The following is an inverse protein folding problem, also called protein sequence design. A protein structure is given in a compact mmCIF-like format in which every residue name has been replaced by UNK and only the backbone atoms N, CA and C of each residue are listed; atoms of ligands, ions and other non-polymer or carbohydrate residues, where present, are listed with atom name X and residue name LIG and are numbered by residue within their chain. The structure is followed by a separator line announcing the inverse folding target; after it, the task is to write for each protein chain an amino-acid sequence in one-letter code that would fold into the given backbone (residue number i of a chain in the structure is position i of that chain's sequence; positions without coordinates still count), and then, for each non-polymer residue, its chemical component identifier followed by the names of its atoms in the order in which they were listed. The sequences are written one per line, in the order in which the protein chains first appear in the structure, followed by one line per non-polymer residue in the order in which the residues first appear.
data_IF_731488480965
#
_entry.id   IF_731488480965
#
_cell.length_a   1.000
_cell.length_b   1.000
_cell.length_c   1.000
_cell.angle_alpha   90.00
_cell.angle_beta   90.00
_cell.angle_gamma   90.00
#
_symmetry.space_group_name_H-M   'P 1'
#
loop_
_entity.id
_entity.type
_entity.pdbx_description
1 polymer ?
#
# COMPACT_ATOMS: atom_id res chain seq x y z
N UNK A 1 3.05 0.71 8.11
CA UNK A 1 1.98 0.32 7.01
C UNK A 1 0.96 1.63 6.73
N UNK A 2 0.28 2.22 8.06
CA UNK A 2 -0.26 3.48 7.79
C UNK A 2 0.17 4.96 7.46
N UNK A 3 2.15 5.12 8.12
CA UNK A 3 2.44 6.11 7.42
C UNK A 3 2.89 5.94 5.83
N UNK A 4 3.27 4.76 5.43
CA UNK A 4 3.77 4.84 4.12
C UNK A 4 2.48 4.43 3.16
N UNK A 5 0.92 4.36 3.72
CA UNK A 5 -0.08 4.42 2.62
C UNK A 5 -0.58 5.97 2.73
N UNK A 6 -0.41 6.92 4.11
CA UNK A 6 -0.59 8.18 3.66
C UNK A 6 0.30 8.70 2.91
N UNK A 7 1.51 8.51 3.41
CA UNK A 7 3.11 9.29 2.13
C UNK A 7 1.97 8.42 0.74
N UNK A 8 2.18 7.61 0.52
CA UNK A 8 1.60 7.30 -1.13
C UNK A 8 0.10 7.87 -1.51
N UNK A 9 -0.44 8.05 -0.78
CA UNK A 9 -1.82 9.23 -0.88
C UNK A 9 -1.51 10.39 -1.26
N UNK A 10 -0.19 11.28 -0.74
CA UNK A 10 0.30 12.65 -0.91
C UNK A 10 0.97 12.70 -2.12
N UNK A 11 1.48 11.24 -2.40
CA UNK A 11 2.84 11.22 -4.14
C UNK A 11 1.75 10.93 -4.65
N UNK A 12 0.48 10.46 -4.82
CA UNK A 12 -0.34 10.14 -6.16
C UNK A 12 -1.23 11.44 -6.65
N UNK A 13 -1.71 12.37 -5.58
CA UNK A 13 -2.05 13.55 -6.00
C UNK A 13 -0.77 14.38 -6.39
N UNK A 14 0.00 14.34 -5.96
CA UNK A 14 1.62 15.28 -6.52
C UNK A 14 1.71 14.71 -8.04
N UNK A 15 1.59 13.80 -8.09
CA UNK A 15 2.59 12.80 -9.22
C UNK A 15 1.21 13.39 -10.64
N UNK A 16 -0.09 13.31 -10.61
CA UNK A 16 -1.02 13.32 -11.68
C UNK A 16 -1.25 14.55 -10.90
N UNK A 17 -1.38 15.66 -11.40
CA UNK A 17 -2.01 16.87 -10.53
C UNK A 17 -3.51 17.03 -10.67
N UNK A 18 -4.20 16.63 -9.97
CA UNK A 18 -5.62 16.31 -9.85
C UNK A 18 -6.16 17.16 -10.60
N UNK A 19 -7.37 17.42 -11.87
CA UNK A 19 -7.61 18.19 -12.46
C UNK A 19 -8.62 19.17 -11.83
N UNK A 20 -8.93 18.81 -10.38
CA UNK A 20 -9.74 19.78 -9.46
C UNK A 20 -8.69 20.84 -8.99
N UNK A 21 -7.43 20.37 -9.35
CA UNK A 21 -6.48 22.06 -9.28
C UNK A 21 -5.76 22.76 -10.32
N UNK A 22 -6.00 23.78 -10.60
CA UNK A 22 -5.35 24.17 -11.57
C UNK A 22 -3.62 24.67 -11.96
N UNK A 23 -3.37 23.46 -11.51
CA UNK A 23 -1.20 23.49 -11.72
C UNK A 23 -1.40 23.18 -12.83
N UNK A 24 0.00 23.77 -13.21
CA UNK A 24 0.94 23.38 -14.47
C UNK A 24 1.76 22.20 -14.02
N UNK A 25 1.59 21.09 -14.89
CA UNK A 25 2.53 20.05 -14.95
C UNK A 25 4.46 20.46 -14.75
N UNK A 26 4.71 19.93 -13.48
CA UNK A 26 6.29 20.63 -13.49
C UNK A 26 6.85 18.79 -12.89
N UNK A 27 8.03 18.93 -14.05
CA UNK A 27 8.99 17.29 -13.69
C UNK A 27 9.74 17.30 -12.54
N UNK A 28 9.80 18.50 -11.93
CA UNK A 28 10.92 18.46 -10.87
C UNK A 28 9.64 18.04 -9.81
N UNK A 29 8.28 18.43 -9.26
CA UNK A 29 7.27 18.33 -8.54
C UNK A 29 7.13 16.37 -8.69
N UNK A 30 7.30 16.25 -10.23
CA UNK A 30 7.07 14.64 -10.47
C UNK A 30 7.69 13.94 -9.76
N UNK A 31 9.62 14.22 -10.11
CA UNK A 31 10.78 13.58 -9.69
C UNK A 31 10.57 13.67 -8.26
N UNK A 32 10.01 14.30 -7.18
CA UNK A 32 10.10 14.60 -5.98
C UNK A 32 9.04 13.81 -5.77
N UNK A 33 7.69 13.41 -5.84
CA UNK A 33 7.33 12.63 -5.48
C UNK A 33 7.08 11.26 -5.83
N UNK A 34 7.29 10.97 -7.31
CA UNK A 34 8.29 9.45 -7.61
C UNK A 34 9.15 9.30 -6.62
N UNK A 35 10.02 10.14 -5.73
CA UNK A 35 11.39 9.70 -4.95
C UNK A 35 10.63 9.46 -3.62
N UNK A 36 9.71 10.28 -3.13
CA UNK A 36 8.64 9.84 -1.71
C UNK A 36 7.86 8.92 -2.10
N UNK A 37 7.36 8.33 -3.31
CA UNK A 37 6.65 7.44 -3.42
C UNK A 37 7.40 5.90 -3.12
N UNK A 38 8.69 6.12 -3.37
CA UNK A 38 9.96 4.76 -3.32
C UNK A 38 9.86 4.70 -1.77
N UNK A 39 9.80 5.38 -0.81
CA UNK A 39 10.14 5.96 0.18
C UNK A 39 8.72 5.41 1.14
N UNK A 40 7.86 5.17 0.82
CA UNK A 40 6.44 5.06 0.96
C UNK A 40 6.02 3.62 0.54
N UNK A 41 6.62 3.32 -0.52
CA UNK A 41 6.49 1.52 -1.14
C UNK A 41 7.61 0.71 0.31
N UNK A 42 8.88 1.43 0.60
CA UNK A 42 9.36 0.96 1.61
C UNK A 42 9.01 0.48 3.06
N UNK A 43 7.94 1.47 3.33
CA UNK A 43 7.49 1.62 4.43
C UNK A 43 6.28 1.15 4.67
N UNK A 44 5.14 0.75 3.17
CA UNK A 44 4.39 -0.31 3.15
C UNK A 44 5.06 -1.81 3.32
N UNK A 45 5.98 -2.40 2.59
CA UNK A 45 6.43 -3.89 2.38
C UNK A 45 6.93 -4.12 3.39
N UNK A 46 7.80 -3.79 4.25
CA UNK A 46 8.31 -3.88 5.35
C UNK A 46 7.51 -4.50 6.45
N UNK A 47 6.83 -3.48 6.82
CA UNK A 47 5.50 -4.06 7.80
C UNK A 47 4.82 -4.83 7.20
N UNK A 48 4.06 -4.78 6.17
CA UNK A 48 3.23 -5.84 5.85
C UNK A 48 3.78 -7.20 5.64
N UNK A 49 5.07 -7.52 5.33
CA UNK A 49 5.89 -9.15 4.80
C UNK A 49 5.74 -9.13 6.92
N UNK A 50 6.42 -8.38 7.91
CA UNK A 50 6.30 -8.77 9.15
C UNK A 50 4.89 -8.99 9.78
N UNK A 51 3.82 -8.31 9.31
CA UNK A 51 2.88 -8.38 9.84
C UNK A 51 2.06 -10.30 9.12
N UNK A 52 2.47 -10.51 8.13
CA UNK A 52 2.47 -12.03 7.74
C UNK A 52 2.89 -12.79 8.63
N UNK A 53 4.19 -12.35 8.71
CA UNK A 53 5.06 -13.59 9.83
C UNK A 53 4.55 -13.39 10.95
N UNK A 54 4.72 -12.50 11.55
CA UNK A 54 3.47 -12.41 12.77
C UNK A 54 2.15 -13.52 12.69
N UNK A 55 1.66 -13.18 12.02
CA UNK A 55 0.19 -14.00 12.19
C UNK A 55 0.45 -15.49 11.95
N UNK A 56 1.52 -16.02 10.99
CA UNK A 56 1.62 -17.49 11.05
C UNK A 56 2.35 -18.17 12.21
N UNK A 57 2.93 -16.99 12.93
CA UNK A 57 3.84 -17.71 13.98
C UNK A 57 2.02 -17.65 15.44
N UNK A 58 1.66 -16.43 15.19
CA UNK A 58 0.42 -16.75 16.20
C UNK A 58 -0.60 -18.24 16.05
N UNK A 59 -0.52 -18.61 14.97
CA UNK A 59 -1.37 -19.87 14.70
C UNK A 59 -0.07 -21.10 14.79
N UNK A 60 0.79 -21.36 16.31
CA UNK A 60 1.92 -21.67 16.76
C UNK A 60 2.73 -22.53 15.06
N UNK A 61 2.75 -21.54 14.43
CA UNK A 61 4.39 -21.97 13.14
C UNK A 61 5.56 -21.51 14.08
N UNK A 62 6.38 -22.40 13.58
CA UNK A 62 7.78 -22.09 13.96
C UNK A 62 8.67 -21.04 13.60
N UNK A 63 9.62 -20.49 14.36
CA UNK A 63 10.20 -19.66 13.86
C UNK A 63 11.53 -20.05 13.00
N UNK A 64 11.48 -20.84 11.91
CA UNK A 64 12.35 -21.40 11.47
C UNK A 64 12.76 -20.55 9.90
N UNK A 65 13.76 -20.82 9.32
CA UNK A 65 13.73 -20.65 7.80
C UNK A 65 12.59 -21.55 6.80
N UNK A 66 12.36 -22.29 7.03
CA UNK A 66 11.12 -23.20 7.09
C UNK A 66 9.99 -21.70 6.34
N UNK A 67 9.44 -21.75 7.49
CA UNK A 67 8.23 -20.64 7.82
C UNK A 67 8.39 -19.32 6.87
N UNK A 68 9.70 -18.64 7.17
CA UNK A 68 10.49 -17.62 6.14
C UNK A 68 10.75 -18.01 4.87
N UNK A 69 10.77 -18.71 4.07
CA UNK A 69 10.86 -19.00 3.17
C UNK A 69 9.44 -19.47 2.77
N UNK A 70 8.52 -20.20 2.78
CA UNK A 70 7.19 -20.06 2.54
C UNK A 70 6.52 -18.76 2.33
N UNK A 71 6.28 -18.07 3.72
CA UNK A 71 5.80 -16.98 3.74
C UNK A 71 6.59 -15.91 2.41
N UNK A 72 7.58 -15.69 2.13
CA UNK A 72 8.45 -14.80 1.45
C UNK A 72 8.26 -15.34 0.31
N UNK A 73 7.89 -16.52 -0.49
CA UNK A 73 7.61 -17.50 -1.58
C UNK A 73 5.53 -16.85 -1.53
N UNK A 74 4.92 -17.00 -0.76
CA UNK A 74 3.41 -16.25 -1.24
C UNK A 74 3.58 -14.97 -1.03
N UNK A 75 4.37 -13.56 -0.36
CA UNK A 75 4.27 -12.69 -0.59
C UNK A 75 4.85 -12.19 -1.90
N UNK A 76 5.80 -12.68 -2.29
CA UNK A 76 6.93 -12.42 -3.47
C UNK A 76 5.96 -12.26 -4.51
N UNK A 77 5.41 -13.93 -4.61
CA UNK A 77 4.40 -14.50 -6.03
C UNK A 77 3.39 -13.15 -6.12
N UNK A 78 2.72 -13.03 -4.93
CA UNK A 78 1.35 -11.76 -4.73
C UNK A 78 2.15 -10.26 -5.16
N UNK A 79 3.26 -10.22 -4.83
CA UNK A 79 4.05 -9.06 -5.35
C UNK A 79 4.12 -8.87 -6.47
N UNK A 80 4.74 -9.84 -7.11
CA UNK A 80 5.13 -10.41 -9.01
C UNK A 80 3.87 -10.32 -9.94
N UNK A 81 2.65 -10.99 -9.09
CA UNK A 81 1.20 -10.59 -9.43
C UNK A 81 0.70 -9.10 -9.71
N UNK A 82 1.00 -8.52 -8.31
CA UNK A 82 0.09 -6.91 -8.67
C UNK A 82 1.71 -6.04 -9.81
N UNK A 83 2.38 -6.27 -9.71
CA UNK A 83 3.41 -5.71 -10.63
C UNK A 83 3.40 -5.97 -12.25
N UNK A 84 2.54 -6.70 -12.64
CA UNK A 84 2.14 -7.33 -13.83
C UNK A 84 0.74 -6.96 -14.14
N UNK A 85 -0.27 -7.15 -13.23
CA UNK A 85 -1.65 -6.72 -13.10
C UNK A 85 -1.71 -5.20 -13.13
N UNK A 86 -1.01 -4.08 -12.33
CA UNK A 86 -0.72 -3.05 -12.15
C UNK A 86 -0.30 -2.07 -13.17
N UNK A 87 0.37 -2.24 -14.40
CA UNK A 87 0.81 -1.54 -15.16
C UNK A 87 -0.40 -2.06 -16.33
N UNK A 88 -0.68 -3.00 -16.71
CA UNK A 88 -1.39 -3.80 -17.93
C UNK A 88 -3.05 -3.19 -17.38
N UNK A 89 -3.71 -2.99 -16.14
CA UNK A 89 -4.48 -2.53 -16.05
C UNK A 89 -4.39 -0.67 -16.46
N UNK A 90 -3.82 0.36 -15.60
CA UNK A 90 -3.31 0.91 -15.20
C UNK A 90 -3.11 1.49 -16.79
N UNK A 91 -1.90 1.19 -17.62
CA UNK A 91 -1.97 1.18 -19.20
C UNK A 91 -3.84 1.50 -19.93
N UNK A 92 -4.02 0.17 -19.74
CA UNK A 92 -5.07 0.81 -20.35
C UNK A 92 -6.61 1.84 -19.75
N UNK A 93 -6.29 2.14 -18.34
CA UNK A 93 -7.39 3.31 -17.85
C UNK A 93 -6.60 4.75 -18.41
N UNK A 94 -5.44 4.97 -18.13
CA UNK A 94 -4.93 5.56 -18.54
C UNK A 94 -5.23 6.17 -20.13
N UNK A 95 -5.67 4.93 -21.02
CA UNK A 95 -6.10 5.48 -22.23
C UNK A 95 -7.21 5.92 -22.49
N UNK A 96 -8.08 5.40 -21.91
CA UNK A 96 -9.50 5.52 -21.62
C UNK A 96 -9.91 6.41 -21.08
N UNK A 97 -9.14 7.46 -19.86
CA UNK A 97 -9.91 8.49 -18.95
C UNK A 97 -8.36 9.29 -18.94
N UNK A 98 -7.50 9.10 -19.18
CA UNK A 98 -6.21 9.88 -19.04
C UNK A 98 -5.66 9.72 -18.05
N UNK A 99 -4.57 10.39 -17.72
CA UNK A 99 -3.13 9.94 -16.67
C UNK A 99 -3.96 10.96 -15.14
N UNK A 100 -4.22 11.91 -15.41
CA UNK A 100 -4.81 12.57 -14.08
C UNK A 100 -5.94 11.83 -13.22
N UNK A 101 -6.93 11.21 -13.76
CA UNK A 101 -8.37 10.55 -13.73
C UNK A 101 -7.53 9.43 -12.61
N UNK A 102 -6.30 8.65 -13.39
CA UNK A 102 -5.90 7.67 -13.08
C UNK A 102 -5.41 7.39 -12.12
N UNK A 103 -4.57 8.45 -11.81
CA UNK A 103 -3.80 8.35 -10.57
C UNK A 103 -4.33 8.94 -9.49
N UNK A 104 -5.36 9.90 -9.75
CA UNK A 104 -6.89 10.24 -8.39
C UNK A 104 -7.34 8.77 -8.22
N UNK A 105 -7.74 8.07 -9.41
CA UNK A 105 -8.26 6.45 -8.57
C UNK A 105 -7.23 5.94 -8.19
N UNK A 106 -6.06 5.42 -8.21
CA UNK A 106 -5.61 4.69 -7.54
C UNK A 106 -5.01 5.26 -6.04
N UNK A 107 -4.85 7.24 -6.16
CA UNK A 107 -4.82 8.03 -4.96
C UNK A 107 -6.43 7.20 -4.15
N UNK A 108 -7.06 7.33 -4.35
CA UNK A 108 -8.62 6.80 -3.78
C UNK A 108 -9.07 5.70 -3.24
N UNK A 109 -8.16 4.02 -4.18
CA UNK A 109 -8.24 3.58 -3.86
C UNK A 109 -7.36 2.98 -2.34
N UNK A 110 -5.80 3.52 -2.36
CA UNK A 110 -5.17 3.79 -1.27
C UNK A 110 -6.38 4.24 0.16
N UNK A 111 -7.04 5.34 -0.27
CA UNK A 111 -7.45 6.04 0.55
C UNK A 111 -8.37 5.00 2.06
N UNK A 112 -9.25 3.98 0.93
CA UNK A 112 -9.94 3.23 1.54
C UNK A 112 -8.97 2.14 1.52
N UNK A 113 -7.71 1.65 1.57
CA UNK A 113 -6.99 0.76 2.15
C UNK A 113 -6.99 1.37 3.35
N UNK A 114 -6.01 2.22 3.40
CA UNK A 114 -6.04 2.98 4.81
C UNK A 114 -7.25 2.94 6.11
N UNK A 115 -8.58 3.33 5.31
CA UNK A 115 -9.79 2.86 6.28
C UNK A 115 -9.68 1.76 6.42
N UNK A 116 -9.71 0.57 5.85
CA UNK A 116 -9.55 -0.60 6.22
C UNK A 116 -8.69 -0.99 7.03
N UNK A 117 -7.70 -0.94 6.86
CA UNK A 117 -6.44 -1.18 7.62
C UNK A 117 -6.83 -0.36 9.52
N UNK A 118 -7.62 1.02 8.91
CA UNK A 118 -7.65 1.43 10.18
C UNK A 118 -8.44 1.20 11.03
N UNK A 119 -9.88 0.99 10.49
CA UNK A 119 -10.51 -0.25 11.16
C UNK A 119 -9.86 -1.69 11.52
N UNK A 120 -9.47 -2.04 11.29
CA UNK A 120 -8.64 -3.64 11.28
C UNK A 120 -7.97 -3.37 12.42
N UNK A 121 -6.86 -2.82 12.41
CA UNK A 121 -5.81 -2.02 13.58
C UNK A 121 -7.21 -1.37 15.00
N UNK A 122 -7.81 -0.83 14.70
CA UNK A 122 -8.62 -0.86 15.41
C UNK A 122 -9.78 -1.29 16.47
N UNK A 123 -10.19 -2.17 15.66
CA UNK A 123 -10.76 -3.25 16.12
C UNK A 123 -9.94 -4.39 16.97
N UNK A 124 -8.67 -4.50 16.26
CA UNK A 124 -8.03 -5.26 17.20
C UNK A 124 -7.37 -4.99 18.50
N UNK A 125 -6.95 -3.54 18.66
CA UNK A 125 -6.78 -3.14 19.86
C UNK A 125 -8.04 -2.80 20.75
N UNK A 126 -9.30 -2.82 20.22
CA UNK A 126 -10.43 -3.43 20.95
C UNK A 126 -10.35 -4.89 21.26
N UNK A 127 -10.22 -5.80 20.47
CA UNK A 127 -10.08 -7.26 20.97
C UNK A 127 -9.24 -7.19 22.05
N UNK A 128 -8.50 -6.40 22.22
CA UNK A 128 -6.93 -7.13 23.20
C UNK A 128 -7.15 -6.71 24.39
N UNK A 129 -7.97 -5.13 24.65
CA UNK A 129 -8.25 -4.41 25.84
C UNK A 129 -9.33 -5.65 26.43
N UNK A 130 -10.46 -5.94 25.76
CA UNK A 130 -11.46 -7.19 26.42
C UNK A 130 -10.58 -8.52 26.63
N UNK A 131 -9.20 -8.97 25.95
CA UNK A 131 -8.86 -10.18 26.69
C UNK A 131 -7.96 -10.08 27.99
N UNK A 132 -7.70 -8.74 28.12
CA UNK A 132 -6.72 -8.52 29.30
C UNK A 132 -7.89 -8.15 30.73
N UNK A 133 -9.23 -8.24 30.26
CA UNK A 133 -10.22 -7.30 31.18
C UNK A 133 -10.01 -9.11 31.75
N UNK A 134 -10.68 -9.75 31.48
CA UNK A 134 -10.70 -11.33 31.98
C UNK A 134 -9.40 -11.67 32.63
#
# INVERSE_FOLDING_TARGET
MIFGSATTVISMFLIGPSPLFPFEKNLIVIAISLSILGVAAGALYIPTFQSCLDAVKEHGYDESFHTYGCVSGVFQSAFACGGFMGPTVGGFVVEKIGFAWTTTIIGAIHIMFLIVVFIFYGSSCSRRSVQRGH
#
